data_IF_374965872022
#
_entry.id   IF_374965872022
#
_cell.length_a   1.000
_cell.length_b   1.000
_cell.length_c   1.000
_cell.angle_alpha   90.00
_cell.angle_beta   90.00
_cell.angle_gamma   90.00
#
_symmetry.space_group_name_H-M   'P 1'
#
loop_
_entity.id
_entity.type
_entity.pdbx_description
1 polymer ?
#
# COMPACT_ATOMS: atom_id res chain seq x y z
N UNK A 1 7.33 -1.02 -13.49
CA UNK A 1 6.08 -0.34 -12.86
C UNK A 1 7.18 0.57 -11.77
N UNK A 2 7.45 1.83 -12.03
CA UNK A 2 8.02 2.85 -11.37
C UNK A 2 6.98 3.11 -9.80
N UNK A 3 7.55 2.51 -8.85
CA UNK A 3 6.53 2.27 -7.20
C UNK A 3 7.00 3.96 -6.79
N UNK A 4 7.88 4.79 -7.74
CA UNK A 4 7.84 5.99 -7.02
C UNK A 4 6.63 6.82 -7.40
N UNK A 5 5.55 6.31 -8.49
CA UNK A 5 4.43 7.33 -8.65
C UNK A 5 3.12 6.66 -7.81
N UNK A 6 3.17 5.56 -7.11
CA UNK A 6 2.21 5.33 -6.23
C UNK A 6 2.31 5.81 -4.89
N UNK A 7 3.58 5.71 -4.42
CA UNK A 7 3.65 6.13 -2.85
C UNK A 7 3.96 7.81 -2.57
N UNK A 8 4.03 8.74 -4.07
CA UNK A 8 3.81 10.16 -3.68
C UNK A 8 2.61 10.79 -3.36
N UNK A 9 1.69 9.59 -4.48
CA UNK A 9 0.20 10.22 -5.28
C UNK A 9 -0.71 9.49 -4.50
N UNK A 10 -1.98 10.49 -3.87
CA UNK A 10 -3.24 10.00 -3.47
C UNK A 10 -4.24 9.36 -4.63
N UNK A 11 -3.54 8.63 -5.57
CA UNK A 11 -4.21 7.60 -6.72
C UNK A 11 -3.43 6.47 -7.21
N UNK A 12 -4.32 5.44 -7.47
CA UNK A 12 -3.81 4.52 -8.31
C UNK A 12 -4.16 4.69 -9.98
N UNK A 13 -3.18 3.65 -10.53
CA UNK A 13 -3.49 3.62 -11.93
C UNK A 13 -3.81 2.36 -12.49
N UNK A 14 -5.50 2.68 -13.21
CA UNK A 14 -6.24 1.17 -13.20
C UNK A 14 -6.49 1.24 -14.54
N UNK A 15 -6.17 0.46 -15.65
CA UNK A 15 -6.25 0.37 -17.09
C UNK A 15 -6.07 2.44 -18.23
N UNK A 16 -4.40 2.44 -17.29
CA UNK A 16 -4.36 3.83 -17.63
C UNK A 16 -5.06 5.13 -16.79
N UNK A 17 -6.15 5.03 -16.41
CA UNK A 17 -6.82 6.10 -15.46
C UNK A 17 -6.51 5.83 -14.17
N UNK A 18 -6.14 7.32 -13.24
CA UNK A 18 -6.49 7.18 -12.45
C UNK A 18 -7.25 7.81 -11.66
N UNK A 19 -7.22 6.57 -10.48
CA UNK A 19 -8.24 6.74 -9.33
C UNK A 19 -7.79 6.82 -7.86
N UNK A 20 -8.84 8.10 -7.50
CA UNK A 20 -8.47 8.44 -6.46
C UNK A 20 -8.92 7.80 -5.04
N UNK A 21 -8.31 8.07 -4.19
CA UNK A 21 -8.79 8.23 -2.75
C UNK A 21 -9.96 9.11 -2.91
N UNK A 22 -11.29 8.65 -1.83
CA UNK A 22 -12.76 9.33 -2.19
C UNK A 22 -13.37 8.86 -3.13
N UNK A 23 -12.90 8.83 -4.36
CA UNK A 23 -13.64 7.93 -5.45
C UNK A 23 -14.90 7.42 -5.08
N UNK A 24 -16.31 6.94 -5.65
CA UNK A 24 -17.16 5.89 -5.38
C UNK A 24 -16.75 4.63 -6.21
N UNK A 25 -17.49 3.29 -5.81
CA UNK A 25 -16.89 2.44 -6.51
C UNK A 25 -17.56 2.82 -8.49
N UNK A 26 -18.59 3.29 -8.22
CA UNK A 26 -19.21 3.15 -9.48
C UNK A 26 -18.72 4.60 -10.04
N UNK A 27 -18.04 5.47 -9.84
CA UNK A 27 -17.27 6.59 -10.33
C UNK A 27 -16.25 6.17 -11.24
N UNK A 28 -15.36 5.25 -10.31
CA UNK A 28 -14.27 4.17 -10.40
C UNK A 28 -14.47 3.03 -11.93
N UNK A 29 -15.79 2.33 -11.86
CA UNK A 29 -15.92 1.49 -12.75
C UNK A 29 -16.16 2.36 -13.69
N UNK A 30 -17.20 3.19 -14.13
CA UNK A 30 -17.45 4.49 -15.10
C UNK A 30 -16.44 4.69 -15.73
N UNK A 31 -15.28 5.22 -15.26
CA UNK A 31 -14.10 5.97 -15.76
C UNK A 31 -13.04 5.08 -16.12
N UNK A 32 -12.97 3.78 -16.06
CA UNK A 32 -11.90 2.46 -16.63
C UNK A 32 -12.50 2.20 -17.38
N UNK A 33 -14.03 2.00 -17.69
CA UNK A 33 -15.08 0.94 -18.47
C UNK A 33 -15.27 -0.14 -18.50
N UNK A 34 -14.71 -0.69 -16.93
CA UNK A 34 -14.48 -2.04 -16.54
C UNK A 34 -15.50 -2.15 -15.55
N UNK A 35 -15.81 -3.11 -14.98
CA UNK A 35 -16.25 -4.06 -13.90
C UNK A 35 -15.57 -3.99 -12.52
N UNK A 36 -15.76 -4.04 -11.99
CA UNK A 36 -14.33 -4.03 -10.68
C UNK A 36 -14.60 -5.42 -9.79
N UNK A 37 -13.52 -6.29 -9.79
CA UNK A 37 -13.61 -7.76 -9.44
C UNK A 37 -13.60 -7.96 -7.92
N UNK A 38 -15.10 -7.61 -7.13
CA UNK A 38 -15.22 -7.93 -6.12
C UNK A 38 -14.78 -9.34 -5.10
N UNK A 39 -13.54 -9.04 -4.21
CA UNK A 39 -12.90 -10.08 -3.60
C UNK A 39 -13.51 -10.55 -2.28
N UNK A 40 -13.78 -9.27 -1.84
CA UNK A 40 -14.66 -9.32 -0.08
C UNK A 40 -16.01 -8.40 -0.09
N UNK A 41 -17.06 -8.93 0.44
CA UNK A 41 -17.91 -7.56 1.08
C UNK A 41 -18.37 -8.35 2.10
N UNK A 42 -18.97 -7.24 3.51
CA UNK A 42 -19.42 -6.98 4.45
C UNK A 42 -20.43 -5.76 4.35
N UNK A 43 -20.79 -5.76 5.20
CA UNK A 43 -22.38 -4.76 5.83
C UNK A 43 -21.57 -2.94 4.92
N UNK A 44 -20.56 -2.77 5.16
CA UNK A 44 -19.94 -1.36 5.27
C UNK A 44 -19.14 -1.53 4.54
N UNK A 45 -18.00 -2.55 4.21
CA UNK A 45 -16.68 -2.52 3.52
C UNK A 45 -16.87 -3.36 2.25
N UNK A 46 -16.12 -3.19 1.41
CA UNK A 46 -15.74 -3.67 0.06
C UNK A 46 -14.11 -3.76 -0.64
N UNK A 47 -13.87 -4.76 -0.63
CA UNK A 47 -12.66 -5.27 -1.09
C UNK A 47 -12.74 -5.71 -2.63
N UNK A 48 -12.13 -5.01 -3.49
CA UNK A 48 -11.85 -5.19 -5.15
C UNK A 48 -10.16 -4.95 -5.17
N UNK A 49 -10.32 -6.51 -6.01
CA UNK A 49 -8.77 -7.28 -6.17
C UNK A 49 -8.74 -6.78 -7.81
N UNK A 50 -7.44 -6.03 -8.21
CA UNK A 50 -7.23 -5.49 -9.43
C UNK A 50 -5.78 -5.29 -9.78
N UNK A 51 -5.39 -6.79 -10.53
CA UNK A 51 -4.00 -6.92 -11.01
C UNK A 51 -3.12 -6.96 -9.48
N UNK A 52 -2.40 -6.07 -9.17
CA UNK A 52 -1.41 -6.09 -7.95
C UNK A 52 -2.01 -5.07 -6.72
N UNK A 53 -3.54 -5.29 -6.66
CA UNK A 53 -3.57 -3.62 -6.21
C UNK A 53 -4.98 -4.91 -5.34
N UNK A 54 -5.11 -4.52 -3.71
CA UNK A 54 -6.50 -4.51 -3.33
C UNK A 54 -6.69 -3.42 -3.31
N UNK A 55 -8.18 -2.73 -3.66
CA UNK A 55 -8.95 -1.70 -3.43
C UNK A 55 -9.96 -1.87 -2.06
N UNK A 56 -9.87 -0.70 -0.85
CA UNK A 56 -10.61 -0.99 0.09
C UNK A 56 -11.63 0.09 0.04
N UNK A 57 -12.88 -0.17 0.37
CA UNK A 57 -14.07 0.73 0.40
C UNK A 57 -14.42 0.56 1.25
N UNK A 58 -14.96 1.84 1.66
CA UNK A 58 -16.09 1.86 3.37
C UNK A 58 -17.14 2.74 2.72
N UNK A 59 -18.51 2.61 3.12
CA UNK A 59 -19.72 3.12 2.76
C UNK A 59 -19.44 3.80 0.97
N UNK A 60 -19.13 2.84 0.30
CA UNK A 60 -18.86 2.67 -1.27
C UNK A 60 -18.06 3.89 -1.68
N UNK A 61 -16.81 4.45 -0.83
CA UNK A 61 -16.02 5.47 -0.93
C UNK A 61 -14.47 4.70 -0.92
N UNK A 62 -13.79 4.69 -1.64
CA UNK A 62 -12.71 4.40 -1.87
C UNK A 62 -11.32 4.89 -0.32
N UNK A 63 -10.93 4.46 0.30
CA UNK A 63 -10.22 5.15 1.33
C UNK A 63 -8.88 3.97 1.32
N UNK A 64 -9.07 3.72 1.10
CA UNK A 64 -7.38 2.74 1.02
C UNK A 64 -7.14 1.85 -0.09
N UNK A 65 -5.64 1.96 -0.31
CA UNK A 65 -5.05 0.88 -1.45
C UNK A 65 -4.27 -0.17 -0.64
N UNK A 66 -3.90 -0.90 -1.17
CA UNK A 66 -2.81 -1.75 -1.10
C UNK A 66 -2.15 -3.04 -2.19
N UNK A 67 -0.71 -2.70 -1.88
CA UNK A 67 -0.34 -3.65 -2.45
C UNK A 67 1.09 -4.23 -2.71
N UNK A 68 0.95 -5.90 -3.17
CA UNK A 68 1.69 -6.64 -2.56
C UNK A 68 3.57 -6.18 -3.10
N UNK A 69 4.46 -6.58 -1.96
CA UNK A 69 5.93 -5.60 -2.64
C UNK A 69 6.78 -6.29 -3.99
N UNK A 70 6.12 -7.54 -4.21
CA UNK A 70 6.83 -8.36 -5.62
C UNK A 70 7.41 -7.57 -6.40
N UNK A 71 6.60 -6.28 -6.66
CA UNK A 71 6.95 -6.03 -7.97
C UNK A 71 7.36 -4.43 -7.57
N UNK A 72 7.72 -4.06 -6.27
CA UNK A 72 7.69 -2.46 -5.96
C UNK A 72 9.17 -2.36 -5.05
N UNK A 73 9.43 -1.04 -5.95
CA UNK A 73 10.47 -0.33 -5.84
C UNK A 73 10.36 1.11 -5.16
N UNK A 74 11.70 0.91 -4.26
CA UNK A 74 11.60 2.10 -3.15
C UNK A 74 12.86 3.17 -4.00
N UNK A 75 12.69 4.48 -4.62
CA UNK A 75 13.60 5.15 -5.37
C UNK A 75 13.58 6.52 -3.99
N UNK A 76 15.04 6.77 -4.07
CA UNK A 76 14.79 8.40 -3.38
C UNK A 76 16.58 8.42 -3.94
N UNK A 77 16.57 10.07 -3.79
CA UNK A 77 17.32 10.57 -4.99
C UNK A 77 17.60 9.57 -6.24
N UNK A 78 18.65 9.40 -6.25
CA UNK A 78 19.21 8.39 -7.41
C UNK A 78 18.99 6.76 -7.22
N UNK A 79 18.83 6.29 -6.08
CA UNK A 79 18.90 5.11 -6.05
C UNK A 79 18.06 4.45 -6.19
N UNK A 80 17.48 3.39 -6.76
CA UNK A 80 16.30 2.41 -7.19
C UNK A 80 16.67 0.94 -6.18
N UNK A 81 16.01 0.73 -4.91
CA UNK A 81 15.77 0.03 -4.17
C UNK A 81 14.81 -1.20 -4.48
N UNK A 82 14.97 -2.29 -4.89
CA UNK A 82 13.77 -3.35 -4.60
C UNK A 82 13.66 -3.93 -3.12
N UNK A 83 11.65 -3.82 -3.66
CA UNK A 83 11.24 -3.89 -2.01
C UNK A 83 11.17 -5.46 -1.90
N UNK A 84 11.02 -6.40 -2.61
CA UNK A 84 10.48 -8.15 -2.72
C UNK A 84 11.67 -8.58 -2.01
N UNK A 85 11.33 -9.46 -0.70
CA UNK A 85 11.74 -9.79 0.38
C UNK A 85 12.56 -9.17 1.27
N UNK A 86 12.84 -7.87 1.59
CA UNK A 86 13.10 -7.45 2.15
C UNK A 86 12.54 -6.89 3.72
N UNK A 87 13.69 -7.08 4.50
CA UNK A 87 13.65 -8.08 6.06
C UNK A 87 13.29 -6.70 6.73
N UNK A 88 12.66 -6.28 7.72
CA UNK A 88 12.51 -5.54 8.75
C UNK A 88 13.67 -4.58 8.77
N UNK A 89 14.49 -4.91 9.28
CA UNK A 89 16.02 -4.83 9.61
C UNK A 89 16.89 -4.37 8.39
N UNK A 90 16.20 -4.56 7.19
CA UNK A 90 17.07 -3.84 5.93
C UNK A 90 16.19 -2.96 5.67
N UNK A 91 15.45 -2.58 5.68
CA UNK A 91 14.23 -1.22 5.40
C UNK A 91 14.60 -0.18 6.11
N UNK A 92 15.15 -0.49 7.88
CA UNK A 92 15.33 0.24 8.66
C UNK A 92 16.67 0.82 8.40
N UNK A 93 17.49 0.03 8.18
CA UNK A 93 19.03 0.40 7.36
C UNK A 93 18.93 1.39 6.07
N UNK A 94 17.94 0.96 5.25
CA UNK A 94 17.66 1.98 3.85
C UNK A 94 17.18 3.29 4.62
N UNK A 95 15.90 3.41 5.38
CA UNK A 95 15.39 4.59 6.06
C UNK A 95 16.55 5.37 6.25
N UNK A 96 17.18 4.88 7.56
CA UNK A 96 18.23 5.18 8.32
C UNK A 96 19.73 5.96 7.31
N UNK A 97 20.44 5.31 6.76
CA UNK A 97 20.98 5.49 5.05
C UNK A 97 20.69 6.58 4.75
N UNK A 98 19.56 6.57 3.84
CA UNK A 98 18.70 7.88 3.56
C UNK A 98 18.50 9.14 4.07
N UNK A 99 18.13 9.43 5.51
CA UNK A 99 17.65 10.02 6.11
C UNK A 99 16.43 10.29 5.91
N UNK A 100 15.28 9.21 5.73
CA UNK A 100 13.91 9.32 5.69
C UNK A 100 13.47 9.24 6.89
N UNK A 101 12.78 10.58 6.92
CA UNK A 101 11.98 10.29 8.37
C UNK A 101 10.68 9.78 8.25
N UNK A 102 10.05 8.84 9.26
CA UNK A 102 9.37 7.66 9.25
C UNK A 102 8.94 7.67 10.64
N UNK A 103 7.51 7.29 10.96
CA UNK A 103 6.96 6.98 11.96
C UNK A 103 6.64 5.69 12.46
N UNK A 104 6.41 4.83 13.58
CA UNK A 104 5.27 3.67 13.57
C UNK A 104 4.10 4.27 13.61
N UNK A 105 3.36 3.35 12.96
CA UNK A 105 1.81 3.35 13.16
C UNK A 105 1.27 2.08 13.45
N UNK A 106 0.94 2.68 14.94
CA UNK A 106 0.46 1.89 16.02
C UNK A 106 -0.71 1.36 15.27
N UNK A 107 -1.74 2.04 14.93
CA UNK A 107 -3.33 1.71 14.75
C UNK A 107 -3.30 0.55 13.54
N UNK A 108 -2.37 -0.13 12.77
CA UNK A 108 -2.01 -0.36 11.67
C UNK A 108 -0.95 -1.82 12.47
N UNK A 109 -0.62 -1.69 13.89
CA UNK A 109 0.42 -2.90 14.21
C UNK A 109 -0.76 -3.93 14.77
N UNK A 110 -0.26 -5.14 15.03
CA UNK A 110 -1.05 -6.47 15.09
C UNK A 110 0.17 -7.01 15.69
N UNK A 111 -0.17 -8.05 16.78
CA UNK A 111 0.96 -9.19 17.36
C UNK A 111 1.72 -9.61 16.10
N UNK A 112 1.57 -9.97 15.22
CA UNK A 112 2.44 -10.69 14.33
C UNK A 112 2.91 -9.40 13.17
N UNK A 113 2.53 -8.28 13.21
CA UNK A 113 2.64 -6.97 12.20
C UNK A 113 2.86 -5.84 12.73
N UNK A 114 3.76 -5.11 12.10
CA UNK A 114 4.58 -4.08 12.35
C UNK A 114 4.37 -2.91 10.84
N UNK A 115 3.65 -1.96 11.58
CA UNK A 115 3.75 -0.63 10.33
C UNK A 115 4.35 0.31 10.63
N UNK A 116 5.23 0.59 9.46
CA UNK A 116 5.96 1.69 9.24
C UNK A 116 5.26 2.76 8.52
N UNK A 117 5.09 4.14 9.34
CA UNK A 117 4.34 5.19 7.73
C UNK A 117 5.37 5.93 7.96
N UNK A 118 5.63 6.52 6.79
CA UNK A 118 6.69 7.36 5.89
C UNK A 118 5.89 9.04 5.85
N UNK A 119 6.83 10.26 5.53
CA UNK A 119 6.22 11.46 5.92
C UNK A 119 4.74 11.81 4.74
N UNK A 120 5.09 10.92 3.68
CA UNK A 120 4.35 10.87 2.52
C UNK A 120 2.65 9.87 2.81
N UNK A 121 2.64 9.83 4.37
CA UNK A 121 1.36 8.82 4.75
C UNK A 121 1.19 7.69 4.22
N UNK A 122 2.12 6.56 3.62
CA UNK A 122 2.58 5.76 3.14
C UNK A 122 3.00 4.57 4.06
N UNK A 123 2.11 3.62 4.27
CA UNK A 123 2.29 2.17 5.08
C UNK A 123 3.59 1.39 4.76
N UNK A 124 3.92 0.39 5.45
CA UNK A 124 5.05 0.03 5.21
C UNK A 124 4.73 -1.42 6.17
N UNK A 125 3.49 -2.48 5.53
CA UNK A 125 3.77 -3.54 6.49
C UNK A 125 4.44 -4.77 7.03
N UNK A 126 5.14 -4.97 7.91
CA UNK A 126 5.89 -6.26 8.03
C UNK A 126 5.12 -7.36 8.59
N UNK A 127 5.30 -8.33 7.97
CA UNK A 127 4.75 -9.28 8.99
C UNK A 127 6.19 -10.49 9.48
N UNK A 128 6.03 -10.90 10.69
CA UNK A 128 6.41 -11.76 11.74
C UNK A 128 5.73 -13.26 11.49
N UNK A 129 6.88 -14.07 11.81
CA UNK A 129 5.79 -15.29 12.27
C UNK A 129 7.12 -16.32 12.70
N UNK A 130 7.14 -17.46 13.43
CA UNK A 130 7.89 -18.46 13.73
C UNK A 130 9.30 -18.72 13.33
N UNK A 131 8.74 -18.81 11.52
CA UNK A 131 9.90 -18.94 10.46
C UNK A 131 10.87 -18.19 10.24
N UNK A 132 9.88 -16.38 10.30
CA UNK A 132 10.71 -15.33 9.99
C UNK A 132 10.62 -14.21 11.35
N UNK A 133 11.11 -14.42 12.38
CA UNK A 133 11.39 -13.78 12.97
C UNK A 133 11.82 -12.41 13.01
N UNK A 134 12.54 -11.89 11.68
CA UNK A 134 13.04 -10.91 10.93
C UNK A 134 12.37 -9.55 10.16
N UNK A 135 10.83 -10.29 10.20
CA UNK A 135 9.75 -9.81 9.50
C UNK A 135 10.52 -9.39 8.35
N UNK A 136 8.99 -9.69 7.68
CA UNK A 136 8.58 -9.83 5.63
C UNK A 136 8.12 -8.62 5.73
N UNK A 137 8.54 -7.45 4.15
CA UNK A 137 7.41 -6.42 3.70
C UNK A 137 6.43 -7.53 2.89
N UNK A 138 5.19 -7.37 3.83
CA UNK A 138 4.10 -7.94 3.34
C UNK A 138 3.39 -6.95 1.74
N UNK A 139 2.49 -6.33 2.63
CA UNK A 139 2.54 -4.74 2.31
C UNK A 139 2.44 -3.67 2.43
N UNK A 140 1.89 -2.77 1.07
CA UNK A 140 2.54 -1.78 1.01
C UNK A 140 1.10 -1.12 0.75
N UNK A 141 0.70 0.14 1.42
CA UNK A 141 -0.52 0.76 1.46
C UNK A 141 -0.65 2.18 1.64
N UNK A 142 -1.75 3.29 1.22
CA UNK A 142 -2.11 4.30 1.51
C UNK A 142 -3.10 4.52 2.21
N UNK A 143 -3.66 5.02 2.82
CA UNK A 143 -4.51 4.85 4.07
C UNK A 143 -4.99 6.66 4.13
N UNK A 144 -5.87 6.69 4.04
CA UNK A 144 -6.94 8.24 4.24
C UNK A 144 -7.61 8.30 5.65
N UNK A 145 -8.02 8.49 6.58
CA UNK A 145 -8.89 8.80 7.38
C UNK A 145 -9.79 9.54 6.59
N UNK A 146 -11.50 8.87 6.72
CA UNK A 146 -12.27 9.77 5.92
C UNK A 146 -12.94 10.52 6.81
#
# INVERSE_FOLDING_TARGET
MNVNHILTQDYIEINGYKIFIGNSFKEIETKIKSTLFISQKNNDSTIVSEGDFQLHFKENLFYMWTISPYKSFLFFDKTKRKLNGIKFNQFLKILFKEKIKWEFNQELTFSDQISIQLENKVNFIFGFDEKNRKGHLGKIGLTKQL
#
